data_IF_510743691935
#
_entry.id   IF_510743691935
#
_cell.length_a   1.000
_cell.length_b   1.000
_cell.length_c   1.000
_cell.angle_alpha   90.00
_cell.angle_beta   90.00
_cell.angle_gamma   90.00
#
_symmetry.space_group_name_H-M   'P 1'
#
loop_
_entity.id
_entity.type
_entity.pdbx_description
1 polymer ?
#
# COMPACT_ATOMS: atom_id res chain seq x y z
N UNK A 1 4.75 -12.52 -6.68
CA UNK A 1 5.46 -12.95 -8.06
C UNK A 1 5.23 -12.51 -9.42
N UNK A 2 3.74 -13.44 -9.91
CA UNK A 2 3.46 -13.63 -11.07
C UNK A 2 3.07 -12.16 -11.55
N UNK A 3 2.60 -10.86 -10.60
CA UNK A 3 2.78 -9.85 -11.37
C UNK A 3 3.91 -9.07 -11.63
N UNK A 4 4.88 -9.63 -11.09
CA UNK A 4 6.87 -9.44 -10.77
C UNK A 4 7.04 -9.48 -11.94
N UNK A 5 7.12 -10.73 -12.53
CA UNK A 5 7.41 -10.99 -13.75
C UNK A 5 6.34 -11.74 -14.65
N UNK A 6 5.67 -11.17 -15.04
CA UNK A 6 4.48 -11.30 -16.26
C UNK A 6 4.34 -12.15 -17.23
N UNK A 7 5.86 -12.32 -17.80
CA UNK A 7 6.23 -13.26 -18.93
C UNK A 7 6.85 -14.53 -18.42
N UNK A 8 7.09 -15.00 -17.25
CA UNK A 8 7.95 -15.96 -16.48
C UNK A 8 6.43 -17.17 -16.11
N UNK A 9 5.45 -17.08 -16.47
CA UNK A 9 4.46 -18.18 -16.59
C UNK A 9 4.64 -18.95 -15.04
N UNK A 10 4.71 -18.21 -14.36
CA UNK A 10 5.04 -19.03 -12.61
C UNK A 10 3.90 -19.66 -12.52
N UNK A 11 3.85 -20.88 -11.84
CA UNK A 11 2.54 -21.91 -11.62
C UNK A 11 2.85 -22.19 -10.07
N UNK A 12 2.00 -22.54 -9.85
CA UNK A 12 1.66 -23.58 -8.50
C UNK A 12 1.34 -24.72 -8.60
N UNK A 13 2.24 -25.62 -7.94
CA UNK A 13 1.98 -26.89 -7.96
C UNK A 13 0.54 -27.28 -7.05
N UNK A 14 -0.33 -28.11 -7.55
CA UNK A 14 -1.55 -28.56 -6.44
C UNK A 14 -1.26 -29.39 -5.63
N UNK A 15 -1.64 -29.25 -4.22
CA UNK A 15 -0.97 -29.86 -3.20
C UNK A 15 -1.84 -31.04 -3.17
N UNK A 16 -1.95 -31.89 -3.80
CA UNK A 16 -2.64 -33.51 -3.04
C UNK A 16 -1.74 -34.24 -2.88
N UNK A 17 -0.49 -33.74 -3.32
CA UNK A 17 0.42 -35.04 -2.83
C UNK A 17 1.74 -34.79 -2.02
N UNK A 18 2.06 -33.18 -1.12
CA UNK A 18 2.43 -32.92 -0.13
C UNK A 18 3.56 -32.01 -0.93
N UNK A 19 3.92 -30.73 -0.16
CA UNK A 19 4.87 -29.38 -0.86
C UNK A 19 6.20 -30.13 -1.74
N UNK A 20 6.84 -30.84 -1.68
CA UNK A 20 7.68 -31.27 -2.33
C UNK A 20 9.07 -30.16 -1.51
N UNK A 21 9.06 -29.01 -0.70
CA UNK A 21 9.58 -28.31 -1.34
C UNK A 21 9.43 -26.63 -2.30
N UNK A 22 8.64 -26.74 -2.87
CA UNK A 22 8.05 -25.81 -3.69
C UNK A 22 7.09 -25.23 -3.53
N UNK A 23 6.84 -23.61 -3.12
CA UNK A 23 5.35 -23.32 -3.32
C UNK A 23 5.08 -22.43 -4.57
N UNK A 24 5.93 -21.81 -5.18
CA UNK A 24 6.02 -21.71 -6.52
C UNK A 24 6.99 -21.55 -7.68
N UNK A 25 7.10 -21.81 -8.73
CA UNK A 25 8.16 -22.46 -9.91
C UNK A 25 8.12 -21.81 -11.04
N UNK A 26 9.15 -21.66 -11.60
CA UNK A 26 9.24 -20.77 -12.67
C UNK A 26 9.72 -21.82 -13.89
N UNK A 27 9.88 -22.15 -14.86
CA UNK A 27 10.50 -23.06 -15.92
C UNK A 27 10.22 -24.62 -15.43
N UNK A 28 11.07 -25.99 -15.62
CA UNK A 28 10.25 -27.05 -15.99
C UNK A 28 11.23 -27.84 -14.44
N UNK A 29 10.06 -28.35 -14.12
CA UNK A 29 10.50 -29.12 -12.52
C UNK A 29 11.59 -29.92 -12.65
N UNK A 30 12.26 -30.42 -14.14
CA UNK A 30 12.78 -31.40 -14.72
C UNK A 30 14.44 -31.07 -14.83
N UNK A 31 14.54 -29.77 -15.59
CA UNK A 31 15.14 -28.91 -16.23
C UNK A 31 15.25 -28.07 -15.59
N UNK A 32 16.05 -27.03 -14.55
CA UNK A 32 16.22 -25.99 -14.56
C UNK A 32 15.52 -24.72 -13.64
N UNK A 33 14.44 -24.74 -13.11
CA UNK A 33 13.92 -24.35 -12.66
C UNK A 33 13.67 -22.99 -11.60
N UNK A 34 13.49 -21.88 -11.60
CA UNK A 34 13.40 -21.13 -10.29
C UNK A 34 12.36 -21.48 -9.26
N UNK A 35 13.02 -21.83 -8.43
CA UNK A 35 11.76 -21.80 -6.99
C UNK A 35 11.53 -20.90 -6.27
N UNK A 36 10.08 -20.15 -5.53
CA UNK A 36 10.35 -19.60 -4.58
C UNK A 36 9.79 -20.56 -3.92
N UNK A 37 10.23 -20.51 -2.31
CA UNK A 37 9.58 -21.11 -1.42
C UNK A 37 9.12 -19.91 -0.38
N UNK A 38 7.91 -19.87 0.11
CA UNK A 38 7.20 -19.11 0.85
C UNK A 38 7.04 -19.66 2.17
N UNK A 39 8.18 -18.75 3.65
CA UNK A 39 7.44 -19.36 5.11
C UNK A 39 7.51 -17.87 5.41
N UNK A 40 6.04 -18.32 6.15
CA UNK A 40 5.55 -17.54 7.13
C UNK A 40 6.15 -17.52 8.44
N UNK A 41 6.63 -17.04 9.77
CA UNK A 41 6.61 -17.07 10.74
C UNK A 41 6.09 -16.37 11.63
N UNK A 42 5.35 -16.82 12.86
CA UNK A 42 4.84 -15.20 13.50
C UNK A 42 6.02 -15.06 15.16
N UNK A 43 7.28 -15.06 14.87
CA UNK A 43 8.23 -14.51 15.18
C UNK A 43 8.99 -13.37 14.43
N UNK A 44 9.49 -12.50 15.74
CA UNK A 44 10.55 -11.64 15.29
C UNK A 44 11.80 -11.71 14.44
N UNK A 45 12.36 -12.14 14.95
CA UNK A 45 13.96 -12.98 14.76
C UNK A 45 13.99 -14.33 14.56
N UNK A 46 14.87 -14.82 13.73
CA UNK A 46 14.71 -16.58 13.50
C UNK A 46 15.21 -17.42 14.59
N UNK A 47 15.15 -17.66 15.04
CA UNK A 47 15.34 -19.11 16.01
C UNK A 47 16.34 -20.29 15.25
N UNK A 48 16.69 -21.18 16.42
CA UNK A 48 17.08 -22.61 15.78
C UNK A 48 15.99 -23.28 14.50
N UNK A 49 15.07 -23.48 15.44
CA UNK A 49 13.50 -24.18 14.69
C UNK A 49 13.26 -23.74 13.49
N UNK A 50 13.47 -22.22 13.03
CA UNK A 50 12.82 -21.32 11.65
C UNK A 50 14.06 -21.67 10.87
N UNK A 51 15.64 -22.08 11.39
CA UNK A 51 16.56 -22.05 10.53
C UNK A 51 16.29 -23.54 9.75
N UNK A 52 16.54 -24.49 11.19
CA UNK A 52 16.22 -25.40 10.60
C UNK A 52 14.76 -26.07 9.61
N UNK A 53 13.71 -25.78 9.87
CA UNK A 53 12.73 -25.54 8.16
C UNK A 53 13.20 -25.00 7.28
N UNK A 54 14.05 -23.96 7.73
CA UNK A 54 14.37 -23.39 5.76
C UNK A 54 15.14 -23.75 5.42
N UNK A 55 16.55 -24.80 5.85
CA UNK A 55 17.27 -26.07 5.52
C UNK A 55 16.79 -27.31 5.03
N UNK A 56 16.02 -27.37 6.04
CA UNK A 56 15.03 -28.76 5.61
C UNK A 56 13.97 -28.24 3.87
N UNK A 57 13.27 -27.63 3.62
CA UNK A 57 12.61 -27.05 2.70
C UNK A 57 14.10 -26.84 1.35
N UNK A 58 15.30 -25.93 1.62
CA UNK A 58 15.83 -26.43 0.83
C UNK A 58 16.63 -27.60 0.29
N UNK A 59 17.19 -28.73 1.03
CA UNK A 59 17.21 -29.63 0.86
C UNK A 59 16.25 -30.56 -0.16
N UNK A 60 15.12 -30.59 0.35
CA UNK A 60 13.98 -31.13 -0.20
C UNK A 60 13.56 -30.77 -1.81
N UNK A 61 14.04 -29.54 -1.71
CA UNK A 61 13.79 -29.02 -2.97
C UNK A 61 14.73 -29.53 -4.06
N UNK A 62 16.36 -29.07 -3.67
CA UNK A 62 17.39 -29.87 -3.84
C UNK A 62 17.04 -31.37 -4.23
N UNK A 63 16.37 -32.16 -3.46
CA UNK A 63 16.88 -33.73 -3.96
C UNK A 63 15.60 -34.15 -4.56
N UNK A 64 13.96 -33.39 -4.78
CA UNK A 64 13.00 -33.62 -5.21
C UNK A 64 13.09 -32.56 -6.79
N UNK A 65 13.69 -31.74 -7.08
CA UNK A 65 13.56 -30.66 -8.09
C UNK A 65 14.83 -30.03 -8.89
N UNK A 66 15.53 -30.36 -7.92
CA UNK A 66 16.88 -29.38 -8.61
C UNK A 66 16.95 -28.42 -9.64
N UNK A 67 16.53 -27.48 -8.49
CA UNK A 67 16.41 -25.96 -9.32
C UNK A 67 17.61 -25.42 -9.94
N UNK A 68 17.90 -24.39 -10.80
CA UNK A 68 19.26 -23.67 -10.67
C UNK A 68 19.01 -22.84 -10.08
N UNK A 69 17.81 -22.17 -9.53
CA UNK A 69 18.09 -20.90 -8.18
C UNK A 69 16.30 -21.53 -7.76
N UNK A 70 17.09 -20.84 -6.05
CA UNK A 70 16.05 -20.89 -5.15
C UNK A 70 16.30 -19.85 -4.13
N UNK A 71 14.62 -19.37 -4.45
CA UNK A 71 14.34 -17.92 -3.58
C UNK A 71 13.55 -18.19 -2.43
N UNK A 72 14.41 -17.70 -1.21
CA UNK A 72 12.91 -17.92 0.06
C UNK A 72 12.40 -16.27 -0.04
N UNK A 73 10.80 -16.64 0.64
CA UNK A 73 10.52 -15.47 0.45
C UNK A 73 9.78 -15.42 2.18
N UNK A 74 10.01 -14.10 2.86
CA UNK A 74 9.69 -14.22 3.79
C UNK A 74 8.97 -12.90 4.50
N UNK A 75 7.83 -13.08 5.64
CA UNK A 75 6.93 -12.02 6.52
C UNK A 75 8.05 -11.70 7.18
N UNK A 76 9.06 -11.62 7.12
CA UNK A 76 9.98 -10.91 8.46
C UNK A 76 11.53 -10.16 7.97
N UNK A 77 11.78 -9.53 8.39
CA UNK A 77 13.33 -9.24 7.85
C UNK A 77 14.64 -9.71 8.52
N UNK A 78 15.19 -10.07 7.97
CA UNK A 78 16.71 -11.02 8.98
C UNK A 78 17.29 -10.10 9.34
N UNK A 79 17.57 -10.32 10.67
CA UNK A 79 18.76 -9.45 11.43
C UNK A 79 19.85 -9.61 10.94
N UNK A 80 21.00 -9.05 11.75
CA UNK A 80 22.24 -8.90 11.27
C UNK A 80 22.95 -10.46 11.41
N UNK A 81 22.43 -11.58 12.23
CA UNK A 81 22.65 -12.64 12.95
C UNK A 81 22.36 -13.84 11.90
N UNK A 82 20.51 -13.41 11.53
CA UNK A 82 20.18 -14.71 10.58
C UNK A 82 20.93 -13.83 9.52
N UNK A 83 21.25 -12.53 8.77
CA UNK A 83 22.27 -12.85 7.15
C UNK A 83 23.23 -13.27 7.45
N UNK A 84 23.71 -13.32 8.92
CA UNK A 84 25.61 -13.82 8.24
C UNK A 84 25.23 -14.94 8.42
N UNK A 85 23.82 -16.13 8.95
CA UNK A 85 23.52 -17.30 8.71
C UNK A 85 23.31 -17.71 7.51
N UNK A 86 22.67 -16.97 6.99
CA UNK A 86 21.93 -17.02 5.46
C UNK A 86 23.23 -16.91 4.86
N UNK A 87 23.87 -16.19 4.73
CA UNK A 87 25.18 -16.18 3.87
C UNK A 87 25.73 -17.01 4.11
N UNK A 88 26.05 -18.08 4.93
CA UNK A 88 26.84 -18.83 5.44
C UNK A 88 26.39 -20.33 4.44
N UNK A 89 24.99 -20.42 4.77
CA UNK A 89 23.82 -20.84 3.72
C UNK A 89 24.18 -21.61 2.55
N UNK A 90 23.94 -20.01 1.61
CA UNK A 90 24.47 -19.90 0.62
C UNK A 90 25.80 -20.35 0.09
N UNK A 91 26.45 -19.69 0.90
CA UNK A 91 28.15 -20.32 0.84
C UNK A 91 28.29 -22.01 0.49
N UNK A 92 27.80 -23.05 1.53
CA UNK A 92 27.81 -24.31 1.54
C UNK A 92 26.94 -24.85 0.99
N UNK A 93 26.14 -24.20 -0.12
CA UNK A 93 25.77 -24.45 -1.32
C UNK A 93 26.45 -24.16 -2.86
N UNK A 94 27.31 -23.36 -2.41
CA UNK A 94 28.02 -22.81 -3.96
C UNK A 94 28.58 -23.25 -4.57
N UNK A 95 29.33 -24.67 -4.09
CA UNK A 95 29.95 -26.08 -4.91
C UNK A 95 28.31 -27.18 -5.62
N UNK A 96 27.47 -26.38 -5.15
CA UNK A 96 26.02 -27.12 -5.89
C UNK A 96 25.90 -26.32 -7.21
N UNK A 97 25.13 -27.35 -8.36
CA UNK A 97 24.57 -26.30 -9.48
C UNK A 97 23.71 -25.90 -9.40
N UNK A 98 23.75 -25.07 -8.14
CA UNK A 98 22.26 -24.36 -7.54
C UNK A 98 22.95 -22.75 -7.22
N UNK A 99 21.94 -21.73 -7.56
CA UNK A 99 21.88 -20.55 -6.93
C UNK A 99 20.95 -19.91 -5.89
N UNK A 100 21.43 -20.10 -4.71
CA UNK A 100 20.93 -19.79 -3.33
C UNK A 100 20.33 -18.37 -3.37
N UNK A 101 19.39 -17.71 -3.64
CA UNK A 101 20.08 -16.63 -3.99
C UNK A 101 19.16 -15.50 -2.73
N UNK A 102 19.20 -13.92 -3.00
CA UNK A 102 18.64 -13.35 -1.62
C UNK A 102 17.37 -13.25 -1.18
N UNK A 103 17.08 -13.50 -0.25
CA UNK A 103 15.88 -13.38 0.65
C UNK A 103 15.11 -12.49 -0.01
N UNK A 104 13.67 -12.75 -0.20
CA UNK A 104 12.52 -11.92 -1.01
C UNK A 104 12.40 -11.46 1.11
N UNK A 105 12.11 -10.67 1.53
CA UNK A 105 11.91 -10.39 2.85
C UNK A 105 10.59 -9.42 3.23
N UNK A 106 10.23 -8.98 4.51
CA UNK A 106 9.37 -8.14 4.49
C UNK A 106 9.15 -7.26 3.93
N UNK A 107 10.47 -6.09 4.17
CA UNK A 107 10.48 -5.00 3.04
C UNK A 107 10.23 -5.26 1.63
N UNK A 108 10.77 -6.45 0.80
CA UNK A 108 10.47 -6.39 -0.52
C UNK A 108 9.11 -6.84 -0.82
N UNK A 109 8.57 -7.59 -0.22
CA UNK A 109 7.49 -7.73 0.08
C UNK A 109 6.27 -6.95 0.47
N UNK A 110 6.64 -5.92 1.16
CA UNK A 110 5.98 -4.85 1.24
C UNK A 110 6.21 -3.70 -0.15
N UNK A 111 7.32 -3.39 -0.33
CA UNK A 111 6.97 -2.60 -1.53
C UNK A 111 6.59 -2.96 -2.78
N UNK A 112 6.38 -4.52 -3.32
CA UNK A 112 5.39 -5.23 -4.00
C UNK A 112 4.22 -4.65 -3.86
N UNK A 113 3.76 -4.66 -2.54
CA UNK A 113 2.40 -4.44 -2.31
C UNK A 113 1.71 -3.50 -2.34
N UNK A 114 3.06 -2.42 -1.86
CA UNK A 114 2.41 -0.99 -2.25
C UNK A 114 2.30 -0.34 -3.84
N UNK A 115 2.89 -0.89 -4.79
CA UNK A 115 3.29 -0.33 -6.29
C UNK A 115 1.97 -1.40 -6.70
N UNK A 116 1.67 -2.17 -6.75
CA UNK A 116 0.30 -3.55 -7.01
C UNK A 116 -0.84 -3.18 -6.41
N UNK A 117 -2.03 -2.17 -6.40
CA UNK A 117 -2.61 -1.83 -5.69
C UNK A 117 -4.30 -3.00 -5.85
N UNK A 118 -3.76 -3.80 -7.12
CA UNK A 118 -4.79 -4.19 -7.30
C UNK A 118 -4.63 -5.74 -6.69
N UNK A 119 -3.91 -6.05 -6.32
CA UNK A 119 -3.46 -7.23 -5.41
C UNK A 119 -3.45 -7.13 -3.76
N UNK A 120 -2.77 -6.08 -3.64
CA UNK A 120 -3.01 -5.38 -2.25
C UNK A 120 -4.82 -5.44 -1.86
N UNK A 121 -5.37 -4.71 -2.58
CA UNK A 121 -6.41 -4.41 -2.62
C UNK A 121 -7.96 -5.72 -2.62
N UNK A 122 -7.15 -6.58 -3.34
CA UNK A 122 -7.50 -7.73 -3.40
C UNK A 122 -7.49 -9.58 -2.06
N UNK A 123 -6.59 -9.09 -1.62
CA UNK A 123 -5.86 -10.01 -0.46
C UNK A 123 -6.07 -8.94 0.91
N UNK A 124 -6.36 -8.03 0.84
CA UNK A 124 -6.24 -6.59 1.80
C UNK A 124 -7.06 -5.64 1.63
N UNK A 125 -8.40 -6.37 1.27
CA UNK A 125 -9.54 -5.58 1.23
C UNK A 125 -10.12 -4.30 2.27
N UNK A 126 -9.85 -4.81 3.47
CA UNK A 126 -10.33 -3.93 4.44
C UNK A 126 -8.88 -3.30 5.66
N UNK A 127 -7.83 -3.59 5.03
CA UNK A 127 -6.76 -2.94 5.14
C UNK A 127 -6.27 -1.63 4.92
N UNK A 128 -6.92 -0.76 6.18
CA UNK A 128 -6.94 0.85 6.43
C UNK A 128 -5.03 0.33 6.74
N UNK A 129 -4.51 0.29 5.73
CA UNK A 129 -3.11 0.67 5.67
C UNK A 129 -2.56 2.03 6.30
N UNK A 130 -2.84 2.83 7.25
CA UNK A 130 -2.01 3.95 7.59
C UNK A 130 -0.57 3.94 6.99
N UNK A 131 -0.35 4.72 5.87
CA UNK A 131 0.25 4.85 5.14
C UNK A 131 1.26 5.63 5.82
N UNK A 132 0.92 6.16 7.27
CA UNK A 132 2.48 6.42 7.98
C UNK A 132 2.63 4.94 8.93
N UNK A 133 1.60 4.02 9.14
CA UNK A 133 2.29 2.68 9.69
C UNK A 133 3.41 1.93 9.34
N UNK A 134 2.99 2.46 7.79
CA UNK A 134 3.54 1.48 6.26
C UNK A 134 5.14 2.33 6.04
N UNK A 135 4.84 3.74 6.31
CA UNK A 135 6.14 4.23 6.30
C UNK A 135 7.09 4.42 7.46
N UNK A 136 6.33 4.32 8.70
CA UNK A 136 6.72 4.33 10.06
C UNK A 136 7.64 2.75 9.72
N UNK A 137 6.93 1.87 9.14
CA UNK A 137 7.85 0.49 9.54
C UNK A 137 8.78 0.72 8.48
N UNK A 138 8.64 0.70 7.44
CA UNK A 138 10.10 0.86 6.36
C UNK A 138 10.86 2.04 6.63
N UNK A 139 10.68 3.08 7.56
CA UNK A 139 11.51 4.00 8.18
C UNK A 139 12.12 3.23 9.43
N UNK A 140 11.78 2.46 10.25
CA UNK A 140 12.24 1.82 10.74
C UNK A 140 13.21 0.68 10.69
N UNK A 141 12.66 -0.20 9.46
CA UNK A 141 13.88 -0.82 8.86
C UNK A 141 14.88 -0.17 8.03
N UNK A 142 14.63 1.17 7.15
CA UNK A 142 15.80 1.81 6.71
C UNK A 142 16.61 2.26 7.61
N UNK A 143 16.44 2.15 9.09
CA UNK A 143 17.47 2.80 10.16
C UNK A 143 18.71 2.01 10.49
N UNK A 144 18.98 1.06 9.37
CA UNK A 144 20.25 0.50 9.15
C UNK A 144 21.19 0.99 8.46
N UNK A 145 20.82 2.23 8.10
CA UNK A 145 21.97 3.58 7.44
C UNK A 145 21.61 5.05 7.65
N UNK A 146 22.59 5.47 8.14
CA UNK A 146 22.80 6.74 8.84
C UNK A 146 22.26 7.85 7.53
N UNK A 147 21.36 8.65 8.35
CA UNK A 147 20.91 10.06 7.33
C UNK A 147 20.27 10.01 6.35
N UNK A 148 19.05 10.14 6.29
CA UNK A 148 17.97 10.81 4.78
C UNK A 148 18.25 12.50 5.49
N UNK A 149 18.42 13.14 4.77
CA UNK A 149 18.97 14.68 4.50
C UNK A 149 17.54 15.28 4.34
N UNK A 150 16.91 16.08 5.27
CA UNK A 150 15.80 16.75 4.95
C UNK A 150 15.09 17.32 3.86
N UNK A 151 16.03 17.31 2.29
CA UNK A 151 15.77 17.73 1.56
C UNK A 151 15.31 16.32 0.34
N UNK A 152 15.54 15.01 0.87
CA UNK A 152 15.32 14.14 0.82
C UNK A 152 13.56 13.60 0.95
N UNK A 153 13.18 14.09 1.97
CA UNK A 153 12.02 14.17 2.70
C UNK A 153 11.09 15.01 2.18
N UNK A 154 11.39 16.49 1.63
CA UNK A 154 10.63 17.64 1.20
C UNK A 154 10.13 17.20 -0.35
N UNK A 155 11.28 16.27 -1.15
CA UNK A 155 10.96 16.18 -2.30
C UNK A 155 9.97 14.75 -2.24
N UNK A 156 10.16 13.83 -1.62
CA UNK A 156 9.24 12.90 -1.24
C UNK A 156 7.73 13.45 -0.34
N UNK A 157 7.90 14.02 0.31
CA UNK A 157 6.47 14.97 0.29
C UNK A 157 5.88 15.83 -0.66
N UNK A 158 6.64 16.25 -1.72
CA UNK A 158 5.75 17.32 -2.55
C UNK A 158 5.42 15.91 -3.64
N UNK A 159 6.03 15.12 -4.08
CA UNK A 159 5.72 14.28 -5.29
C UNK A 159 4.61 12.98 -4.98
N UNK A 160 4.22 13.13 -3.67
CA UNK A 160 3.01 12.34 -3.17
C UNK A 160 2.12 13.35 -2.54
N UNK A 161 1.78 14.57 -2.68
CA UNK A 161 1.24 15.61 -3.11
C UNK A 161 0.65 15.47 -4.63
N UNK A 162 1.64 15.84 -5.12
CA UNK A 162 1.12 15.69 -6.50
C UNK A 162 0.56 14.83 -7.18
N UNK A 163 0.80 13.88 -6.47
CA UNK A 163 0.24 12.27 -7.14
C UNK A 163 -1.09 12.94 -6.71
N UNK A 164 -1.86 12.87 -5.30
CA UNK A 164 -3.15 12.95 -5.01
C UNK A 164 -3.92 14.27 -5.68
N UNK A 165 -3.07 15.25 -5.57
CA UNK A 165 -4.07 16.44 -6.67
C UNK A 165 -4.55 15.70 -7.85
N UNK A 166 -3.50 15.38 -9.16
CA UNK A 166 -3.54 14.69 -10.21
C UNK A 166 -4.68 13.92 -10.12
N UNK A 167 -4.91 12.70 -9.17
CA UNK A 167 -5.90 11.92 -8.90
C UNK A 167 -7.46 12.67 -8.74
N UNK A 168 -7.42 14.05 -7.96
CA UNK A 168 -8.66 14.68 -8.27
C UNK A 168 -8.70 15.31 -9.43
N UNK A 169 -7.83 15.81 -9.89
CA UNK A 169 -8.15 16.30 -11.77
C UNK A 169 -8.64 14.83 -12.09
N UNK A 170 -8.02 14.42 -12.59
CA UNK A 170 -8.70 13.08 -12.96
C UNK A 170 -10.09 12.40 -12.44
N UNK A 171 -10.87 12.82 -11.57
CA UNK A 171 -11.70 12.81 -10.96
C UNK A 171 -12.97 14.14 -11.74
N UNK A 172 -12.38 14.98 -11.36
CA UNK A 172 -13.04 16.03 -12.03
C UNK A 172 -12.28 17.01 -12.72
N UNK A 173 -11.77 17.39 -14.19
CA UNK A 173 -11.33 17.67 -14.83
C UNK A 173 -11.00 19.15 -14.75
N UNK A 174 -12.43 19.35 -14.58
CA UNK A 174 -13.67 21.00 -14.43
C UNK A 174 -13.15 21.85 -13.38
N UNK A 175 -12.00 21.20 -12.21
CA UNK A 175 -11.73 22.06 -10.72
C UNK A 175 -10.37 21.69 -10.88
N UNK A 176 -9.54 22.87 -10.61
CA UNK A 176 -8.51 23.16 -10.19
C UNK A 176 -7.97 22.85 -8.35
N UNK A 177 -7.12 21.57 -7.92
CA UNK A 177 -7.77 21.60 -6.48
C UNK A 177 -6.21 22.36 -5.60
N UNK A 178 -6.47 23.00 -4.63
CA UNK A 178 -5.89 23.28 -3.50
C UNK A 178 -5.71 22.18 -2.38
N UNK A 179 -4.40 21.80 -1.78
CA UNK A 179 -4.35 21.05 -0.63
C UNK A 179 -3.51 21.45 0.77
N UNK A 180 -3.92 21.82 1.75
CA UNK A 180 -3.50 22.52 2.89
C UNK A 180 -3.43 21.23 4.10
N UNK A 181 -2.48 21.20 4.43
CA UNK A 181 -2.08 20.58 5.81
C UNK A 181 -1.61 21.13 6.83
N UNK A 182 -2.56 21.00 7.70
CA UNK A 182 -2.72 21.92 9.46
C UNK A 182 -1.74 20.98 10.54
N UNK A 183 -1.64 20.05 10.01
CA UNK A 183 -0.32 18.75 10.81
C UNK A 183 -1.53 18.54 11.95
N UNK A 184 -1.02 18.48 13.14
CA UNK A 184 -1.75 18.02 15.35
C UNK A 184 -2.54 18.96 14.92
N UNK A 185 -2.35 20.12 15.02
CA UNK A 185 -3.07 21.25 15.25
C UNK A 185 -4.45 21.60 14.37
N UNK A 186 -4.48 20.78 13.26
CA UNK A 186 -5.16 20.77 12.38
C UNK A 186 -5.32 22.24 10.96
N UNK A 187 -6.14 22.28 10.16
CA UNK A 187 -6.14 24.08 9.78
C UNK A 187 -6.95 25.00 10.87
N UNK A 188 -5.52 25.87 10.39
CA UNK A 188 -6.37 26.97 11.51
C UNK A 188 -7.43 27.94 11.24
N UNK A 189 -7.98 27.42 9.67
CA UNK A 189 -9.06 28.42 9.39
C UNK A 189 -10.15 27.39 8.95
N UNK A 190 -11.63 26.67 9.36
CA UNK A 190 -12.35 26.53 8.27
C UNK A 190 -13.72 27.04 8.96
N UNK A 191 -14.87 27.13 7.92
CA UNK A 191 -14.88 27.32 6.24
C UNK A 191 -13.61 28.25 6.21
N UNK A 192 -12.87 28.16 4.92
CA UNK A 192 -11.75 29.08 4.10
C UNK A 192 -12.95 30.32 3.85
N UNK A 193 -12.17 31.47 4.07
CA UNK A 193 -12.46 32.80 4.01
C UNK A 193 -13.24 33.00 2.35
N UNK A 194 -13.94 33.73 1.42
CA UNK A 194 -14.51 33.86 0.62
C UNK A 194 -13.52 33.97 -0.50
N UNK A 195 -13.09 32.99 -1.35
CA UNK A 195 -12.38 32.98 -2.23
C UNK A 195 -12.65 33.24 -3.64
N UNK A 196 -12.60 33.81 -4.20
CA UNK A 196 -12.49 34.17 -6.10
C UNK A 196 -12.74 32.38 -6.73
N UNK A 197 -13.56 31.74 -7.44
CA UNK A 197 -13.42 30.39 -8.33
C UNK A 197 -14.08 29.27 -6.95
N UNK A 198 -13.84 29.73 -5.74
CA UNK A 198 -13.98 28.54 -4.59
C UNK A 198 -15.43 27.72 -4.97
N UNK A 199 -15.64 26.66 -5.55
CA UNK A 199 -16.53 25.97 -5.77
C UNK A 199 -17.29 25.35 -4.54
N UNK A 200 -16.17 24.32 -3.86
CA UNK A 200 -16.40 23.59 -2.41
C UNK A 200 -14.60 23.42 -1.92
N UNK A 201 -15.01 23.59 -0.38
CA UNK A 201 -13.52 23.01 0.44
C UNK A 201 -14.44 21.94 1.28
N UNK A 202 -13.57 20.88 1.63
CA UNK A 202 -13.65 19.73 2.54
C UNK A 202 -12.44 19.93 3.61
N UNK A 203 -12.95 19.46 4.92
CA UNK A 203 -11.91 19.29 5.97
C UNK A 203 -12.03 17.77 6.65
N UNK A 204 -10.78 17.35 6.62
CA UNK A 204 -11.30 16.13 7.99
C UNK A 204 -11.05 16.59 9.13
N UNK A 205 -10.36 17.81 9.30
CA UNK A 205 -10.04 17.98 10.70
C UNK A 205 -8.10 18.10 10.52
N UNK A 206 -7.40 17.20 9.40
CA UNK A 206 -6.10 17.10 9.34
C UNK A 206 -5.63 18.07 8.08
N UNK A 207 -6.72 18.17 7.26
CA UNK A 207 -6.04 18.91 5.75
C UNK A 207 -7.47 19.31 5.22
N UNK A 208 -7.17 20.21 4.62
CA UNK A 208 -8.16 20.81 3.77
C UNK A 208 -8.07 20.87 2.56
N UNK A 209 -8.93 20.38 1.62
CA UNK A 209 -8.84 20.12 -0.11
C UNK A 209 -10.01 21.14 -0.11
N UNK A 210 -9.64 21.99 -1.02
CA UNK A 210 -10.54 23.08 -2.25
C UNK A 210 -10.67 22.66 -3.24
N UNK A 211 -11.84 23.13 -3.88
CA UNK A 211 -11.84 22.92 -5.17
C UNK A 211 -12.55 23.87 -6.05
N UNK A 212 -11.28 24.81 -7.08
CA UNK A 212 -11.65 25.91 -7.82
C UNK A 212 -12.11 25.66 -9.26
N UNK A 213 -13.28 26.80 -9.56
CA UNK A 213 -13.69 26.43 -10.51
C UNK A 213 -12.55 26.83 -12.21
N UNK A 214 -12.23 25.68 -12.75
CA UNK A 214 -11.33 25.56 -13.99
C UNK A 214 -12.19 25.85 -15.28
N UNK A 215 -12.85 25.36 -15.35
CA UNK A 215 -14.44 25.24 -16.43
C UNK A 215 -15.38 25.75 -16.26
N UNK A 216 -15.98 27.08 -16.18
CA UNK A 216 -17.27 27.69 -15.41
C UNK A 216 -17.97 27.89 -16.95
N UNK A 217 -18.01 27.48 -17.93
CA UNK A 217 -18.87 26.83 -18.90
C UNK A 217 -19.42 25.69 -19.41
N UNK A 218 -18.61 24.95 -18.42
CA UNK A 218 -18.98 23.35 -18.02
C UNK A 218 -19.78 22.96 -17.07
N UNK A 219 -19.30 24.02 -16.03
CA UNK A 219 -19.97 23.33 -14.86
C UNK A 219 -21.43 24.34 -14.86
N UNK A 220 -21.69 25.49 -15.23
CA UNK A 220 -22.95 25.95 -15.52
C UNK A 220 -23.70 25.09 -16.40
N UNK A 221 -23.14 24.20 -17.58
CA UNK A 221 -24.03 23.65 -18.40
C UNK A 221 -24.50 22.08 -17.28
N UNK A 222 -23.48 21.60 -16.58
CA UNK A 222 -23.53 20.16 -16.27
C UNK A 222 -23.32 20.65 -14.82
N UNK A 223 -23.73 21.10 -13.70
CA UNK A 223 -23.47 21.36 -12.29
C UNK A 223 -23.22 20.36 -11.31
N UNK A 224 -22.15 20.73 -10.37
CA UNK A 224 -21.93 19.37 -9.11
C UNK A 224 -23.22 19.37 -8.82
N UNK A 225 -23.75 17.81 -8.69
CA UNK A 225 -24.45 17.31 -7.94
C UNK A 225 -24.00 16.94 -6.48
N UNK A 226 -24.46 17.14 -5.10
CA UNK A 226 -24.41 16.45 -4.84
C UNK A 226 -25.57 15.47 -4.00
N UNK A 227 -26.00 14.81 -3.74
CA UNK A 227 -27.28 13.46 -2.79
C UNK A 227 -26.69 13.47 -0.97
N UNK A 228 -27.35 13.91 -0.39
CA UNK A 228 -27.49 13.45 0.67
C UNK A 228 -28.96 12.57 1.17
N UNK A 229 -28.95 11.59 1.79
CA UNK A 229 -30.05 11.36 2.42
C UNK A 229 -29.93 11.60 4.09
N UNK A 230 -31.02 12.29 4.56
CA UNK A 230 -31.05 12.43 6.10
C UNK A 230 -31.61 11.81 6.82
N UNK A 231 -31.79 11.62 8.19
CA UNK A 231 -32.82 11.18 8.96
C UNK A 231 -33.91 12.09 9.00
N UNK A 232 -34.82 12.41 9.85
CA UNK A 232 -36.04 12.74 10.45
C UNK A 232 -35.73 14.39 10.75
N UNK A 233 -34.79 14.68 11.89
CA UNK A 233 -34.45 15.40 12.31
C UNK A 233 -33.22 16.03 11.26
N UNK A 234 -32.25 15.27 10.46
CA UNK A 234 -31.18 16.11 10.03
C UNK A 234 -31.97 16.83 8.14
N UNK A 235 -33.03 16.33 8.17
CA UNK A 235 -34.23 16.39 7.16
C UNK A 235 -34.46 17.75 7.19
N UNK A 236 -35.13 17.86 8.58
CA UNK A 236 -35.56 19.30 9.14
C UNK A 236 -34.72 20.69 8.89
N UNK A 237 -33.42 20.24 9.66
CA UNK A 237 -32.47 21.21 9.85
C UNK A 237 -31.96 21.55 8.20
N UNK A 238 -32.29 20.64 7.37
CA UNK A 238 -32.05 21.17 5.87
C UNK A 238 -32.65 21.84 5.15
N UNK A 239 -34.10 21.62 5.86
CA UNK A 239 -35.52 22.64 5.22
C UNK A 239 -35.24 24.11 6.16
N UNK A 240 -34.62 23.72 7.31
CA UNK A 240 -34.58 25.19 8.18
C UNK A 240 -33.36 26.25 7.24
N UNK A 241 -32.53 25.50 6.81
CA UNK A 241 -31.44 25.84 6.84
C UNK A 241 -31.66 26.92 4.98
N UNK A 242 -32.41 26.09 3.88
CA UNK A 242 -32.38 26.50 2.83
C UNK A 242 -33.84 27.88 3.16
N UNK A 243 -34.79 27.70 4.16
CA UNK A 243 -35.77 29.05 4.49
C UNK A 243 -34.82 29.84 4.82
N UNK A 244 -34.11 29.94 5.72
CA UNK A 244 -33.45 30.95 7.14
C UNK A 244 -32.06 31.08 6.60
N UNK A 245 -30.98 30.62 5.49
CA UNK A 245 -30.06 31.27 5.37
C UNK A 245 -29.06 30.40 6.46
N UNK A 246 -29.10 30.35 7.59
CA UNK A 246 -28.60 30.16 8.95
C UNK A 246 -28.09 28.92 8.79
N UNK A 247 -26.65 29.06 9.49
CA UNK A 247 -25.85 27.69 9.55
C UNK A 247 -26.33 26.96 10.16
N UNK A 248 -26.33 25.42 9.82
CA UNK A 248 -26.89 24.24 10.56
C UNK A 248 -25.45 23.20 10.80
N UNK A 249 -25.51 23.07 11.96
CA UNK A 249 -24.17 21.54 12.31
C UNK A 249 -25.31 19.99 12.30
N UNK A 250 -25.02 19.42 11.07
CA UNK A 250 -25.58 18.30 11.42
C UNK A 250 -24.25 17.36 11.97
N UNK A 251 -24.75 16.20 12.91
CA UNK A 251 -24.25 14.88 13.33
C UNK A 251 -23.87 13.77 12.51
N UNK A 252 -23.26 13.26 13.01
CA UNK A 252 -23.19 11.22 11.99
C UNK A 252 -24.55 10.90 12.13
N UNK A 253 -25.31 11.14 12.91
CA UNK A 253 -26.77 10.09 13.20
C UNK A 253 -27.45 10.60 11.94
N UNK A 254 -27.59 12.06 11.65
CA UNK A 254 -28.54 13.00 10.99
C UNK A 254 -27.73 12.45 9.48
N UNK A 255 -26.88 12.17 9.09
CA UNK A 255 -26.69 12.01 7.14
C UNK A 255 -26.52 10.55 7.75
N UNK A 256 -27.11 10.08 6.64
CA UNK A 256 -27.33 8.40 6.38
C UNK A 256 -26.70 8.08 4.95
N UNK A 257 -26.62 9.18 4.00
CA UNK A 257 -25.82 8.62 3.08
C UNK A 257 -25.14 10.14 2.28
N UNK A 258 -23.77 10.33 1.84
CA UNK A 258 -23.62 11.04 1.11
C UNK A 258 -22.85 10.84 -0.25
N UNK A 259 -23.37 10.97 -1.16
CA UNK A 259 -22.37 10.83 -2.40
C UNK A 259 -22.62 12.55 -3.52
N UNK A 260 -21.49 12.86 -3.93
CA UNK A 260 -21.51 13.52 -4.35
C UNK A 260 -20.89 13.10 -5.98
N UNK A 261 -21.78 13.83 -7.16
CA UNK A 261 -21.73 12.85 -8.63
C UNK A 261 -20.87 14.45 -9.14
#
# INVERSE_FOLDING_TARGET
MSARYPSAKIRYPEGAAGDEGVDLFQGDLTRGSTVWQCKAFTVTILGDSQKRQIKESLRDAIKNVQPQQWILCLNLNLDTKAARWFERLQESYASQSIAVADPFDAMELARELMFRRTIRNHFFPNLMLDVQELRSLVKAAARGMDSIGDVDLEKLATENTEEYLDRLRQRDPRFTYEVTFGGERGPNVFPPPHEPNLISSMTDGRKIIKAYARDHEALRQDPVGSLFQFNETGGQKFLDFIRTGKEQVWTPEEIRAFKST
#
